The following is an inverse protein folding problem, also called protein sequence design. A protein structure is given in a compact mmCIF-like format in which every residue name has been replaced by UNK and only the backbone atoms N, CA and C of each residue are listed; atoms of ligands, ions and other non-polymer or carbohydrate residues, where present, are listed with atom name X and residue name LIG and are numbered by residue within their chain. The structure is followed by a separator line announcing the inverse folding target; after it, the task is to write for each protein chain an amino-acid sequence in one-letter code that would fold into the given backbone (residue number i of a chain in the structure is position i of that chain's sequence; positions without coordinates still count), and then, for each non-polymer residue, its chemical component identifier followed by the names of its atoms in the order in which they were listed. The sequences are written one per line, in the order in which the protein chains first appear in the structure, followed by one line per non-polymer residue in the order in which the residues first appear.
data_IF_723760649770
#
_entry.id   IF_723760649770
#
_cell.length_a   1.000
_cell.length_b   1.000
_cell.length_c   1.000
_cell.angle_alpha   90.00
_cell.angle_beta   90.00
_cell.angle_gamma   90.00
#
_symmetry.space_group_name_H-M   'P 1'
#
loop_
_entity.id
_entity.type
_entity.pdbx_description
1 polymer ?
#
# COMPACT_ATOMS: atom_id res chain seq x y z
N UNK A 1 -6.71 23.48 5.61
CA UNK A 1 -5.67 23.76 4.27
C UNK A 1 -7.38 22.52 3.09
N UNK A 2 -8.44 23.91 2.86
CA UNK A 2 -9.49 24.10 2.08
C UNK A 2 -9.20 23.20 0.73
N UNK A 3 -9.95 21.97 0.54
CA UNK A 3 -9.82 20.82 -0.47
C UNK A 3 -10.34 21.65 -1.62
N UNK A 4 -9.58 22.21 -2.12
CA UNK A 4 -10.50 23.14 -3.80
C UNK A 4 -11.16 21.84 -4.27
N UNK A 5 -12.37 21.27 -4.54
CA UNK A 5 -13.45 20.66 -4.87
C UNK A 5 -13.23 20.95 -6.61
N UNK A 6 -12.88 19.87 -7.17
CA UNK A 6 -12.81 19.82 -8.80
C UNK A 6 -14.15 19.34 -8.96
N UNK A 7 -15.24 20.37 -10.12
CA UNK A 7 -16.00 19.97 -10.81
C UNK A 7 -15.49 18.76 -11.70
N UNK A 8 -16.41 17.94 -12.12
CA UNK A 8 -16.34 16.22 -13.43
C UNK A 8 -15.68 16.76 -14.09
N UNK A 9 -16.84 17.89 -15.19
CA UNK A 9 -16.03 18.54 -16.01
C UNK A 9 -14.81 18.44 -16.25
N UNK A 10 -14.16 19.14 -15.21
CA UNK A 10 -12.61 19.85 -15.14
C UNK A 10 -11.99 18.68 -14.67
N UNK A 11 -11.95 17.55 -14.11
CA UNK A 11 -11.50 16.45 -13.94
C UNK A 11 -11.32 15.18 -15.28
N UNK A 12 -12.19 15.01 -16.36
CA UNK A 12 -12.37 14.78 -17.10
C UNK A 12 -11.52 15.36 -18.62
N UNK A 13 -11.83 16.41 -18.46
CA UNK A 13 -11.17 16.95 -19.24
C UNK A 13 -9.29 17.31 -18.74
N UNK A 14 -9.30 17.25 -18.13
CA UNK A 14 -7.48 17.10 -17.61
C UNK A 14 -7.28 15.70 -17.59
N UNK A 15 -7.92 14.56 -17.58
CA UNK A 15 -7.63 13.32 -18.14
C UNK A 15 -7.59 12.97 -19.34
N UNK A 16 -8.09 13.64 -20.05
CA UNK A 16 -8.74 13.65 -21.60
C UNK A 16 -7.12 14.18 -22.00
N UNK A 17 -6.70 15.27 -22.24
CA UNK A 17 -5.42 15.79 -21.99
C UNK A 17 -4.55 14.97 -21.48
N UNK A 18 -4.19 14.25 -20.40
CA UNK A 18 -2.91 13.30 -20.58
C UNK A 18 -3.30 12.19 -20.88
N UNK A 19 -4.36 12.07 -21.67
CA UNK A 19 -4.13 10.25 -22.81
C UNK A 19 -4.20 10.98 -23.69
N UNK A 20 -3.92 12.09 -24.25
CA UNK A 20 -4.43 12.33 -25.61
C UNK A 20 -5.59 11.92 -26.16
N UNK A 21 -6.69 12.22 -25.63
CA UNK A 21 -8.25 11.64 -26.35
C UNK A 21 -8.87 13.14 -26.25
N UNK A 22 -10.12 12.59 -26.66
CA UNK A 22 -11.82 13.74 -26.37
C UNK A 22 -11.89 13.89 -25.26
N UNK A 23 -12.57 14.41 -24.44
CA UNK A 23 -13.03 14.32 -22.80
C UNK A 23 -14.24 13.25 -23.25
N UNK A 24 -15.03 13.67 -24.11
CA UNK A 24 -16.66 13.10 -24.84
C UNK A 24 -16.12 11.75 -25.25
N UNK A 25 -14.79 11.20 -25.20
CA UNK A 25 -14.89 9.53 -25.23
C UNK A 25 -13.81 9.17 -24.22
N UNK A 26 -14.60 9.73 -23.19
CA UNK A 26 -13.87 9.45 -21.61
C UNK A 26 -15.21 8.47 -21.33
N UNK A 27 -16.55 8.64 -21.17
CA UNK A 27 -17.53 7.81 -20.79
C UNK A 27 -18.02 6.70 -21.71
N UNK A 28 -18.00 6.18 -21.53
CA UNK A 28 -18.75 4.67 -22.11
C UNK A 28 -20.10 5.17 -22.78
N UNK A 29 -20.29 5.51 -24.18
CA UNK A 29 -20.97 5.60 -25.25
C UNK A 29 -21.36 4.04 -26.00
N UNK A 30 -21.92 3.83 -25.46
CA UNK A 30 -23.06 2.52 -26.64
C UNK A 30 -22.30 1.48 -27.01
N UNK A 31 -21.26 1.16 -26.42
CA UNK A 31 -20.63 0.21 -26.95
C UNK A 31 -19.24 0.71 -28.17
N UNK A 32 -19.45 2.15 -28.21
CA UNK A 32 -18.74 2.44 -29.48
C UNK A 32 -16.87 2.58 -28.82
N UNK A 33 -16.62 2.28 -27.60
CA UNK A 33 -15.15 2.59 -27.35
C UNK A 33 -14.65 1.86 -25.97
N UNK A 34 -14.27 0.14 -26.73
CA UNK A 34 -14.07 -1.02 -25.83
C UNK A 34 -12.24 -1.14 -26.21
N UNK A 35 -11.88 -0.09 -26.62
CA UNK A 35 -10.34 -0.21 -26.81
C UNK A 35 -9.86 0.05 -25.56
N UNK A 36 -8.78 -0.59 -24.89
CA UNK A 36 -7.68 -0.87 -24.41
C UNK A 36 -7.31 0.84 -23.80
N UNK A 37 -7.00 1.45 -24.50
CA UNK A 37 -6.66 2.96 -24.34
C UNK A 37 -7.81 3.90 -23.57
N UNK A 38 -9.56 3.44 -23.82
CA UNK A 38 -10.27 4.04 -23.30
C UNK A 38 -10.76 3.08 -22.48
N UNK A 39 -10.49 1.95 -22.12
CA UNK A 39 -10.61 1.49 -20.52
C UNK A 39 -9.91 2.02 -19.65
N UNK A 40 -8.89 2.03 -20.38
CA UNK A 40 -7.58 2.78 -19.17
C UNK A 40 -7.76 4.11 -18.92
N UNK A 41 -7.95 4.90 -20.18
CA UNK A 41 -9.04 6.39 -19.40
C UNK A 41 -9.89 6.43 -18.44
N UNK A 42 -11.28 5.39 -18.69
CA UNK A 42 -11.94 5.76 -17.63
C UNK A 42 -12.08 4.64 -16.54
N UNK A 43 -10.97 3.89 -15.89
CA UNK A 43 -9.95 4.04 -14.98
C UNK A 43 -9.82 4.91 -14.00
N UNK A 44 -8.93 5.33 -15.45
CA UNK A 44 -8.50 6.50 -14.34
C UNK A 44 -9.49 7.77 -14.19
N UNK A 45 -10.26 8.09 -15.06
CA UNK A 45 -11.41 8.89 -14.44
C UNK A 45 -12.24 8.29 -13.45
N UNK A 46 -12.37 7.24 -13.26
CA UNK A 46 -13.20 6.69 -12.27
C UNK A 46 -12.36 6.49 -10.67
N UNK A 47 -10.86 6.53 -10.59
CA UNK A 47 -9.47 6.93 -9.48
C UNK A 47 -9.98 8.70 -8.95
N UNK A 48 -9.67 9.44 -9.93
CA UNK A 48 -9.78 10.99 -10.02
C UNK A 48 -10.76 11.32 -9.55
N UNK A 49 -12.26 11.12 -10.02
CA UNK A 49 -13.64 10.99 -9.59
C UNK A 49 -13.74 10.88 -8.17
N UNK A 50 -13.60 9.75 -7.60
CA UNK A 50 -13.46 9.17 -6.29
C UNK A 50 -12.64 9.33 -5.38
N UNK A 51 -11.27 10.05 -5.36
CA UNK A 51 -10.38 10.81 -4.50
C UNK A 51 -10.44 12.32 -4.77
N UNK A 52 -11.15 12.69 -5.54
CA UNK A 52 -10.67 14.04 -5.67
C UNK A 52 -11.93 14.88 -5.44
N UNK A 53 -13.11 14.08 -5.25
CA UNK A 53 -14.63 14.45 -5.54
C UNK A 53 -14.95 13.76 -4.20
N UNK A 54 -16.18 14.02 -3.54
CA UNK A 54 -17.33 13.33 -2.39
C UNK A 54 -18.41 12.57 -3.18
N UNK A 55 -18.47 12.93 -4.69
CA UNK A 55 -19.63 11.52 -5.34
C UNK A 55 -19.44 10.62 -5.00
N UNK A 56 -20.80 9.86 -4.87
CA UNK A 56 -21.06 8.28 -4.55
C UNK A 56 -20.82 7.48 -5.83
N UNK A 57 -20.31 6.15 -5.71
CA UNK A 57 -19.98 5.52 -6.80
C UNK A 57 -20.82 5.06 -7.92
N UNK A 58 -22.55 5.47 -7.25
CA UNK A 58 -23.58 5.65 -8.64
C UNK A 58 -23.37 6.99 -9.08
N UNK A 59 -23.20 7.72 -8.73
CA UNK A 59 -22.90 9.19 -9.38
C UNK A 59 -21.94 8.86 -10.17
N UNK A 60 -20.58 8.34 -10.26
CA UNK A 60 -19.44 7.98 -10.64
C UNK A 60 -19.82 7.46 -11.76
N UNK A 61 -20.51 6.42 -11.68
CA UNK A 61 -20.93 5.60 -12.66
C UNK A 61 -21.82 6.37 -13.80
N UNK A 62 -22.80 6.82 -13.29
CA UNK A 62 -23.71 7.80 -14.32
C UNK A 62 -23.22 8.76 -15.06
N UNK A 63 -21.81 9.22 -14.94
CA UNK A 63 -20.66 10.34 -15.07
C UNK A 63 -19.98 9.62 -16.39
N UNK A 64 -20.07 8.21 -16.09
CA UNK A 64 -19.05 7.40 -17.05
C UNK A 64 -19.64 6.72 -17.86
N UNK A 65 -21.24 6.54 -17.83
CA UNK A 65 -22.28 5.97 -18.48
C UNK A 65 -21.72 4.52 -18.79
N UNK A 66 -21.30 4.26 -17.37
CA UNK A 66 -20.96 2.69 -16.97
C UNK A 66 -22.61 2.40 -16.58
N UNK A 67 -22.91 1.00 -16.55
CA UNK A 67 -23.54 -0.11 -15.93
C UNK A 67 -24.24 -0.46 -15.00
N UNK A 68 -23.32 0.07 -13.77
CA UNK A 68 -23.30 -0.55 -12.47
C UNK A 68 -22.12 0.05 -11.75
N UNK A 69 -22.35 0.15 -10.02
CA UNK A 69 -20.88 1.17 -9.44
C UNK A 69 -19.91 0.00 -8.86
N UNK A 70 -19.89 -1.55 -9.43
CA UNK A 70 -19.40 -2.64 -9.75
C UNK A 70 -17.88 -2.41 -10.54
N UNK A 71 -18.32 -2.08 -11.92
CA UNK A 71 -17.71 -1.70 -12.94
C UNK A 71 -16.73 -0.21 -12.40
N UNK A 72 -17.46 0.48 -12.06
CA UNK A 72 -16.59 1.79 -10.89
C UNK A 72 -15.49 1.25 -9.90
N UNK A 73 -16.30 0.28 -9.09
CA UNK A 73 -15.31 -0.05 -7.94
C UNK A 73 -13.70 -0.83 -8.68
N UNK A 74 -14.19 -1.18 -9.68
CA UNK A 74 -13.14 -2.39 -10.48
C UNK A 74 -12.52 -1.61 -10.98
N UNK A 75 -12.82 -0.64 -11.60
CA UNK A 75 -11.84 0.80 -12.38
C UNK A 75 -10.83 1.56 -11.87
N UNK A 76 -11.48 1.83 -10.64
CA UNK A 76 -10.57 2.67 -9.13
C UNK A 76 -9.30 1.35 -8.92
N UNK A 77 -10.10 0.42 -8.70
CA UNK A 77 -9.08 -0.94 -7.74
C UNK A 77 -8.07 -0.86 -8.94
N UNK A 78 -8.37 -1.04 -10.16
CA UNK A 78 -7.56 -1.59 -11.67
C UNK A 78 -6.25 0.01 -11.33
N UNK A 79 -7.05 0.38 -11.65
CA UNK A 79 -6.07 2.39 -11.67
C UNK A 79 -4.85 2.46 -10.52
N UNK A 80 -5.70 2.24 -9.36
CA UNK A 80 -5.08 2.41 -7.73
C UNK A 80 -3.77 1.37 -8.18
N UNK A 81 -3.81 -0.40 -8.35
CA UNK A 81 -3.00 -1.22 -8.62
C UNK A 81 -1.96 -0.55 -9.60
N UNK A 82 -2.09 0.14 -10.71
CA UNK A 82 -1.35 0.68 -11.86
C UNK A 82 -0.50 1.83 -11.45
N UNK A 83 -0.86 2.46 -10.31
CA UNK A 83 -0.34 3.63 -9.69
C UNK A 83 0.50 3.60 -8.58
N UNK A 84 0.34 1.89 -8.58
CA UNK A 84 1.26 1.37 -6.96
C UNK A 84 0.69 1.67 -5.81
N UNK A 85 -0.65 1.84 -6.17
CA UNK A 85 -1.63 2.30 -4.63
C UNK A 85 -2.50 0.60 -4.25
N UNK A 86 -2.04 -0.05 -3.78
CA UNK A 86 -2.99 -0.90 -2.89
C UNK A 86 -3.91 -0.96 -1.71
N UNK A 87 -4.95 -1.35 -2.42
CA UNK A 87 -6.49 -0.58 -1.88
C UNK A 87 -7.52 -1.86 -2.29
N UNK A 88 -7.87 -2.63 -0.49
CA UNK A 88 -8.43 -3.52 -0.20
C UNK A 88 -9.91 -3.45 -0.49
N UNK A 89 -10.78 -1.80 -0.02
CA UNK A 89 -12.06 -1.37 -0.53
C UNK A 89 -11.71 0.16 -0.98
N UNK A 90 -12.53 0.19 -1.94
CA UNK A 90 -12.87 1.54 -2.33
C UNK A 90 -12.44 2.55 -1.57
N UNK A 91 -13.54 2.41 -0.32
CA UNK A 91 -13.51 3.13 0.75
C UNK A 91 -12.40 3.10 1.24
N UNK A 92 -11.16 2.42 1.33
CA UNK A 92 -9.93 3.05 2.01
C UNK A 92 -8.94 3.99 1.16
N UNK A 93 -8.95 4.42 0.01
CA UNK A 93 -9.27 5.84 -0.40
C UNK A 93 -9.42 7.13 -0.16
N UNK A 94 -10.85 7.23 0.47
CA UNK A 94 -11.05 8.59 1.33
C UNK A 94 -10.98 8.03 2.99
N UNK A 95 -10.47 6.81 3.34
CA UNK A 95 -10.40 7.21 4.78
C UNK A 95 -8.63 7.73 5.18
N UNK A 96 -8.74 8.63 5.91
CA UNK A 96 -7.78 8.73 6.70
C UNK A 96 -6.98 7.99 6.33
N UNK A 97 -5.54 8.42 5.93
CA UNK A 97 -4.28 7.32 5.80
C UNK A 97 -4.30 7.37 6.97
N UNK A 98 -4.52 5.41 7.51
CA UNK A 98 -4.12 5.34 8.65
C UNK A 98 -2.83 5.34 8.83
N UNK A 99 -1.86 5.61 9.56
CA UNK A 99 -0.25 6.43 9.77
C UNK A 99 0.28 4.48 10.01
N UNK A 100 0.90 4.10 8.90
CA UNK A 100 1.65 2.59 9.54
C UNK A 100 2.12 2.30 10.58
N UNK A 101 1.15 1.63 11.63
CA UNK A 101 1.63 0.97 12.99
C UNK A 101 2.84 0.34 12.72
N UNK A 102 4.13 1.11 13.56
CA UNK A 102 5.12 -0.05 13.71
C UNK A 102 4.97 -1.40 14.80
N UNK A 103 4.97 -2.43 14.32
CA UNK A 103 4.85 -3.56 15.19
C UNK A 103 6.61 -3.49 16.03
N UNK A 104 5.90 -2.90 17.13
CA UNK A 104 7.51 -2.63 17.90
C UNK A 104 7.73 -4.25 18.41
N UNK A 105 7.34 -4.90 18.77
CA UNK A 105 7.48 -6.39 18.67
C UNK A 105 8.97 -6.91 17.98
N UNK A 106 8.32 -6.91 16.39
CA UNK A 106 9.12 -7.38 15.36
C UNK A 106 10.16 -6.72 15.29
N UNK A 107 10.18 -5.16 15.53
CA UNK A 107 11.50 -3.92 15.62
C UNK A 107 12.52 -4.57 16.24
N UNK A 108 12.28 -4.59 17.55
CA UNK A 108 13.01 -5.57 19.13
C UNK A 108 13.25 -6.52 18.70
N UNK A 109 12.72 -7.17 17.72
CA UNK A 109 13.06 -8.66 17.61
C UNK A 109 14.47 -8.45 17.26
N UNK A 110 14.16 -7.86 15.72
CA UNK A 110 14.92 -7.68 14.44
C UNK A 110 16.16 -6.28 14.57
N UNK A 111 15.87 -5.69 16.22
CA UNK A 111 17.43 -5.11 16.68
C UNK A 111 17.91 -6.30 17.51
N UNK A 112 17.40 -6.51 18.13
CA UNK A 112 17.84 -8.15 19.61
C UNK A 112 19.02 -8.99 18.57
N UNK A 113 18.32 -9.43 17.10
CA UNK A 113 18.84 -10.15 16.22
C UNK A 113 20.37 -9.50 15.63
N UNK A 114 20.12 -7.85 14.98
CA UNK A 114 21.29 -7.46 14.63
C UNK A 114 22.56 -7.70 15.84
N UNK A 115 22.15 -7.10 17.32
CA UNK A 115 22.72 -6.90 17.66
C UNK A 115 23.81 -8.07 18.50
N UNK A 116 22.65 -9.14 18.78
CA UNK A 116 23.65 -10.60 18.65
C UNK A 116 24.77 -10.92 17.37
N UNK A 117 24.26 -11.22 16.54
CA UNK A 117 25.29 -11.27 15.11
C UNK A 117 26.20 -10.42 15.11
N UNK A 118 26.20 -9.28 15.89
CA UNK A 118 27.64 -8.55 15.81
C UNK A 118 28.56 -8.59 17.54
N UNK A 119 27.63 -9.30 18.11
CA UNK A 119 28.15 -9.41 19.19
C UNK A 119 28.33 -8.29 20.29
N UNK A 120 27.07 -7.00 19.75
CA UNK A 120 27.03 -5.93 20.63
C UNK A 120 26.63 -6.12 22.03
N UNK A 121 26.96 -4.99 22.84
CA UNK A 121 26.55 -4.24 23.68
C UNK A 121 24.92 -3.69 23.84
N UNK A 122 24.69 -3.26 24.94
CA UNK A 122 23.19 -2.13 24.74
C UNK A 122 24.01 -0.71 24.19
N UNK A 123 25.02 -0.57 24.67
CA UNK A 123 25.84 1.10 25.09
C UNK A 123 26.80 1.01 23.30
N UNK A 124 27.21 0.00 22.58
CA UNK A 124 27.45 -0.44 21.81
C UNK A 124 26.72 -0.15 20.52
N UNK A 125 25.46 -0.92 20.75
CA UNK A 125 24.64 -0.37 19.60
C UNK A 125 24.30 1.02 19.89
N UNK A 126 23.86 1.39 20.78
CA UNK A 126 23.89 2.57 20.56
C UNK A 126 24.40 3.89 20.24
N UNK A 127 26.08 3.58 20.74
CA UNK A 127 26.79 4.42 20.04
C UNK A 127 27.36 4.18 18.20
N UNK A 128 26.81 2.64 17.56
CA UNK A 128 26.87 2.74 16.37
C UNK A 128 25.34 3.06 15.58
N UNK A 129 24.53 3.58 16.53
CA UNK A 129 23.11 3.92 15.89
C UNK A 129 23.41 5.23 16.41
N UNK A 130 24.38 5.87 17.00
CA UNK A 130 24.00 7.30 17.36
C UNK A 130 23.11 7.81 18.04
N UNK A 131 22.52 7.02 18.76
CA UNK A 131 21.30 7.38 19.99
C UNK A 131 21.76 6.72 21.44
N UNK A 132 20.77 7.41 22.30
CA UNK A 132 21.45 7.16 23.71
C UNK A 132 20.89 5.46 23.87
N UNK A 133 21.90 5.23 25.44
CA UNK A 133 21.55 3.58 25.76
C UNK A 133 19.93 3.73 25.98
N UNK A 134 19.63 4.80 26.30
CA UNK A 134 17.71 4.39 26.93
C UNK A 134 16.83 4.21 25.68
N UNK A 135 17.22 4.55 24.57
CA UNK A 135 16.35 4.74 23.57
C UNK A 135 16.59 3.16 23.05
N UNK A 136 18.17 2.56 23.07
CA UNK A 136 18.08 1.31 22.57
C UNK A 136 17.08 0.16 23.91
N UNK A 137 16.85 0.46 24.66
CA UNK A 137 16.61 0.08 26.45
C UNK A 137 14.80 0.27 25.79
N UNK A 138 14.54 1.52 24.93
CA UNK A 138 13.26 1.95 24.75
C UNK A 138 12.20 1.01 23.40
N UNK A 139 13.24 0.14 22.89
CA UNK A 139 13.00 -0.42 21.27
C UNK A 139 12.91 -1.39 22.06
N UNK A 140 14.18 -2.19 22.31
CA UNK A 140 13.81 -3.39 23.10
C UNK A 140 12.73 -4.33 24.05
N UNK A 141 12.19 -3.13 24.61
CA UNK A 141 11.17 -3.26 25.89
C UNK A 141 9.73 -2.93 25.10
N UNK A 142 9.85 -2.99 23.64
CA UNK A 142 8.49 -2.36 22.39
C UNK A 142 8.23 -1.15 23.05
N UNK A 143 8.36 0.34 23.88
CA UNK A 143 7.93 1.12 24.22
C UNK A 143 8.43 2.26 22.27
N UNK A 144 7.90 3.32 22.73
CA UNK A 144 7.06 4.75 21.99
C UNK A 144 9.03 5.31 21.71
N UNK A 145 9.56 5.76 20.66
CA UNK A 145 10.38 6.47 20.39
C UNK A 145 9.82 7.42 19.44
N UNK A 146 10.80 8.68 19.22
CA UNK A 146 10.45 9.40 18.59
C UNK A 146 11.27 9.15 17.16
N UNK A 147 10.82 10.09 16.21
CA UNK A 147 11.07 9.42 14.38
C UNK A 147 12.78 9.39 14.19
N UNK A 148 13.16 10.72 14.58
CA UNK A 148 14.90 11.01 14.39
C UNK A 148 15.18 9.98 15.28
N UNK A 149 15.28 9.36 16.48
CA UNK A 149 15.68 7.91 16.87
C UNK A 149 15.74 6.71 15.71
N UNK A 150 14.32 6.58 15.77
CA UNK A 150 14.09 5.35 14.77
C UNK A 150 14.65 5.65 13.21
N UNK A 151 14.83 6.61 12.88
CA UNK A 151 15.58 6.71 11.04
C UNK A 151 16.97 6.25 11.77
N UNK A 152 17.84 6.88 12.61
CA UNK A 152 19.12 6.50 13.24
C UNK A 152 18.95 5.17 13.40
N UNK A 153 18.11 4.23 13.59
CA UNK A 153 18.73 2.89 13.95
C UNK A 153 18.05 1.92 13.31
N UNK A 154 16.81 2.30 11.83
CA UNK A 154 16.80 1.53 10.60
C UNK A 154 18.03 1.57 9.60
N UNK A 155 18.38 3.01 9.61
CA UNK A 155 19.76 3.41 8.44
C UNK A 155 20.92 1.96 8.82
N UNK A 156 20.98 2.13 10.14
CA UNK A 156 22.35 1.54 10.55
C UNK A 156 22.13 -0.26 10.46
N UNK A 157 20.82 -0.52 11.05
CA UNK A 157 20.85 -1.69 11.67
C UNK A 157 20.42 -2.37 9.76
N UNK A 158 19.90 -1.81 9.10
CA UNK A 158 19.20 -2.07 7.60
C UNK A 158 17.76 -2.23 7.37
N UNK A 159 17.24 -2.59 9.02
CA UNK A 159 15.88 -3.31 9.13
C UNK A 159 14.93 -2.32 8.23
N UNK A 160 14.47 -2.61 7.32
CA UNK A 160 13.19 -2.20 6.42
C UNK A 160 12.25 -1.96 7.14
N UNK A 161 11.52 -0.31 7.10
CA UNK A 161 9.90 0.04 7.51
C UNK A 161 9.15 -0.90 7.24
N UNK A 162 9.09 -1.26 5.89
CA UNK A 162 8.19 -2.24 5.57
C UNK A 162 8.22 -4.02 5.85
N UNK A 163 9.49 -4.08 6.66
CA UNK A 163 9.72 -5.41 7.74
C UNK A 163 9.15 -5.49 8.66
N UNK A 164 8.66 -4.09 9.72
CA UNK A 164 8.37 -3.78 11.03
C UNK A 164 7.47 -2.96 10.88
N UNK A 165 6.54 -2.89 10.17
CA UNK A 165 4.95 -2.66 9.67
C UNK A 165 4.13 -3.66 10.67
N UNK A 166 3.29 -3.62 11.13
CA UNK A 166 1.96 -4.46 11.61
C UNK A 166 1.12 -5.06 10.54
N UNK A 167 1.69 -6.33 9.82
CA UNK A 167 0.81 -6.55 8.94
C UNK A 167 -0.61 -6.40 8.76
N UNK A 168 -1.43 -5.63 7.48
CA UNK A 168 -2.66 -5.54 7.04
C UNK A 168 -3.46 -6.77 7.68
N UNK A 169 -5.06 -6.74 8.22
CA UNK A 169 -5.43 -8.00 8.71
C UNK A 169 -5.61 -9.00 7.58
N UNK A 170 -5.38 -8.18 6.01
CA UNK A 170 -5.31 -9.32 5.08
C UNK A 170 -4.06 -9.82 4.83
N UNK A 171 -2.92 -9.41 4.90
CA UNK A 171 -1.64 -9.75 5.26
C UNK A 171 -1.52 -11.12 5.97
N UNK A 172 -2.51 -11.36 6.94
CA UNK A 172 -2.23 -12.34 8.03
C UNK A 172 -3.06 -13.30 7.85
N UNK A 173 -4.49 -13.24 7.12
CA UNK A 173 -5.23 -13.99 6.00
C UNK A 173 -4.43 -14.64 5.14
N UNK A 174 -3.77 -14.50 4.18
CA UNK A 174 -3.18 -15.04 2.75
C UNK A 174 -1.90 -15.66 3.39
N UNK A 175 -1.33 -15.03 4.60
CA UNK A 175 -0.49 -16.32 4.89
C UNK A 175 -0.73 -17.87 5.56
N UNK A 176 -2.26 -17.95 5.81
CA UNK A 176 -2.88 -18.64 6.34
C UNK A 176 -2.94 -19.58 4.97
N UNK A 177 -2.89 -18.59 3.85
CA UNK A 177 -3.35 -19.98 2.29
C UNK A 177 -2.23 -20.15 1.82
N UNK A 178 -0.87 -20.04 2.14
CA UNK A 178 -0.15 -20.89 1.36
C UNK A 178 -0.01 -21.82 1.81
N UNK A 179 -0.13 -22.94 0.41
CA UNK A 179 -0.78 -24.25 0.04
C UNK A 179 0.67 -25.18 0.85
N UNK A 180 0.33 -26.05 2.07
CA UNK A 180 0.99 -27.08 2.54
C UNK A 180 1.61 -27.76 1.42
N UNK A 181 2.73 -27.58 0.61
CA UNK A 181 3.78 -28.17 0.24
C UNK A 181 4.26 -29.20 0.39
N UNK A 182 3.80 -30.73 0.52
CA UNK A 182 4.03 -31.55 1.31
C UNK A 182 5.35 -31.82 1.04
N UNK A 183 6.36 -31.56 1.70
CA UNK A 183 8.00 -31.32 1.42
C UNK A 183 7.66 -33.65 1.23
N UNK A 184 7.74 -33.97 0.11
CA UNK A 184 7.83 -35.63 -0.17
C UNK A 184 8.94 -35.84 0.65
N UNK A 185 8.71 -36.75 1.52
CA UNK A 185 9.82 -37.78 1.64
C UNK A 185 9.97 -38.34 0.47
N UNK A 186 11.26 -38.12 0.32
CA UNK A 186 12.34 -38.58 -0.81
C UNK A 186 13.21 -39.42 0.16
N UNK A 187 12.68 -40.18 1.10
CA UNK A 187 13.35 -41.51 1.96
C UNK A 187 13.89 -42.55 0.64
N UNK A 188 15.00 -42.88 0.93
CA UNK A 188 15.79 -44.61 0.45
C UNK A 188 15.29 -44.69 -0.93
N UNK A 189 16.95 -44.86 -1.28
CA UNK A 189 17.50 -45.84 -2.35
C UNK A 189 18.88 -45.18 -2.51
N UNK A 190 19.87 -46.44 -2.56
CA UNK A 190 20.17 -47.69 -2.23
C UNK A 190 22.12 -47.91 -2.22
N UNK A 191 21.76 -48.72 -0.93
CA UNK A 191 23.25 -49.59 -1.09
C UNK A 191 23.83 -49.92 -2.70
N UNK A 192 25.33 -50.08 -3.17
CA UNK A 192 25.95 -51.01 -3.67
C UNK A 192 26.31 -52.03 -2.16
#
# INVERSE_FOLDING_TARGET
MEARIMSVHSILHRIALERDMAARDIPAQDGANRGARAVAARHHAAFALFTETDLPLATIAAELGLSDHAAVAHGIKAHAARVGVHVERVSDLRAPRREPVIDRAAFAYRLAGWMKTRGLSRADAAKACGVSVSTIRKILTGQTIDDQSLVAVLSVTGVLLASIRMPSFQERMDVSHEPHVKRGETSAEARP
#
